data_IF_966365543383
#
_entry.id   IF_966365543383
#
_cell.length_a   1.000
_cell.length_b   1.000
_cell.length_c   1.000
_cell.angle_alpha   90.00
_cell.angle_beta   90.00
_cell.angle_gamma   90.00
#
_symmetry.space_group_name_H-M   'P 1'
#
loop_
_entity.id
_entity.type
_entity.pdbx_description
1 polymer ?
#
# COMPACT_ATOMS: atom_id res chain seq x y z
N UNK A 1 -36.68 8.87 5.80
CA UNK A 1 -35.82 8.72 6.37
C UNK A 1 -34.65 8.64 5.88
N UNK A 2 -33.62 9.44 5.89
CA UNK A 2 -32.13 9.53 5.35
C UNK A 2 -31.25 8.41 5.91
N UNK A 3 -30.80 7.87 5.23
CA UNK A 3 -29.43 6.67 5.58
C UNK A 3 -28.56 7.34 6.56
N UNK A 4 -27.89 6.48 7.61
CA UNK A 4 -26.95 7.18 8.85
C UNK A 4 -26.25 7.82 7.63
N UNK A 5 -26.05 9.32 8.07
CA UNK A 5 -25.00 9.97 7.92
C UNK A 5 -23.24 9.58 8.61
N UNK A 6 -23.33 8.52 7.87
CA UNK A 6 -21.46 8.02 8.32
C UNK A 6 -20.51 9.21 8.34
N UNK A 7 -20.18 9.09 9.75
CA UNK A 7 -19.02 10.33 9.61
C UNK A 7 -18.20 10.70 8.45
N UNK A 8 -18.34 12.05 8.61
CA UNK A 8 -17.09 12.69 7.86
C UNK A 8 -16.05 12.88 8.62
N UNK A 9 -14.87 12.46 8.91
CA UNK A 9 -13.63 12.47 9.80
C UNK A 9 -13.00 13.15 9.33
N UNK A 10 -12.72 14.68 9.57
CA UNK A 10 -12.16 15.48 9.03
C UNK A 10 -11.00 15.34 8.32
N UNK A 11 -10.36 15.80 6.87
CA UNK A 11 -9.51 15.46 6.18
C UNK A 11 -8.46 14.10 6.32
N UNK A 12 -9.70 13.10 6.55
CA UNK A 12 -8.13 11.61 6.68
C UNK A 12 -8.40 11.56 4.74
N UNK A 13 -6.89 11.67 4.38
CA UNK A 13 -6.80 11.71 3.21
C UNK A 13 -6.94 10.53 3.10
N UNK A 14 -7.71 10.80 1.57
CA UNK A 14 -8.21 9.37 0.69
C UNK A 14 -7.71 8.14 0.57
N UNK A 15 -7.91 6.90 0.68
CA UNK A 15 -7.36 5.68 0.70
C UNK A 15 -6.89 5.57 -0.97
N UNK A 16 -5.29 5.27 -0.98
CA UNK A 16 -4.72 5.02 -2.33
C UNK A 16 -5.10 3.88 -2.30
N UNK A 17 -5.27 3.39 -3.61
CA UNK A 17 -5.32 1.86 -4.31
C UNK A 17 -4.26 1.74 -4.93
N UNK A 18 -3.43 0.84 -4.95
CA UNK A 18 -2.07 -0.06 -5.89
C UNK A 18 -2.78 -1.53 -6.56
N UNK A 19 -2.55 -1.01 -7.85
CA UNK A 19 -3.03 -2.55 -8.61
C UNK A 19 -1.48 -3.18 -9.11
N UNK A 20 -1.01 -4.51 -8.72
CA UNK A 20 0.22 -4.38 -9.78
C UNK A 20 0.12 -6.34 -10.05
N UNK A 21 0.71 -6.65 -10.79
CA UNK A 21 1.12 -8.18 -10.71
C UNK A 21 2.33 -8.90 -10.52
N UNK A 22 2.45 -10.23 -9.51
CA UNK A 22 3.06 -10.37 -8.85
C UNK A 22 3.57 -11.88 -9.43
N UNK A 23 4.60 -12.01 -9.38
CA UNK A 23 4.67 -13.85 -10.00
C UNK A 23 5.19 -14.69 -8.61
N UNK A 24 4.61 -15.72 -8.43
CA UNK A 24 4.90 -16.81 -7.64
C UNK A 24 6.96 -16.22 -6.88
N UNK A 25 7.27 -16.84 -6.38
CA UNK A 25 8.82 -16.14 -5.27
C UNK A 25 8.90 -14.94 -5.43
N UNK A 26 8.23 -13.64 -6.09
CA UNK A 26 9.25 -12.44 -5.31
C UNK A 26 8.71 -11.86 -3.92
N UNK A 27 9.84 -11.83 -3.66
CA UNK A 27 9.44 -11.05 -2.21
C UNK A 27 8.50 -9.29 -2.22
N UNK A 28 7.75 -9.28 -1.29
CA UNK A 28 6.87 -7.82 -1.33
C UNK A 28 8.02 -6.79 -1.60
N UNK A 29 9.26 -7.07 -1.02
CA UNK A 29 10.17 -5.91 -0.33
C UNK A 29 9.72 -4.42 0.68
N UNK A 30 8.59 -4.75 1.60
CA UNK A 30 8.21 -4.12 2.24
C UNK A 30 8.51 -4.86 3.54
N UNK A 31 8.98 -4.11 4.64
CA UNK A 31 8.21 -4.01 6.27
C UNK A 31 7.38 -3.50 6.37
N UNK A 32 6.84 -4.46 7.43
CA UNK A 32 5.17 -3.69 8.02
C UNK A 32 5.66 -3.63 9.49
N UNK A 33 5.74 -2.16 10.51
CA UNK A 33 5.92 -2.30 11.80
C UNK A 33 3.71 -2.18 12.38
N UNK A 34 3.83 -2.63 13.56
CA UNK A 34 2.46 -2.64 14.03
C UNK A 34 2.08 -4.27 14.86
N UNK A 35 1.10 -3.99 15.78
CA UNK A 35 1.07 -4.85 16.69
C UNK A 35 -0.26 -5.45 16.34
N UNK A 36 -0.60 -6.49 16.75
CA UNK A 36 -1.67 -7.66 16.25
C UNK A 36 -2.66 -6.86 16.08
N UNK A 37 -3.44 -6.19 17.19
CA UNK A 37 -4.38 -5.54 17.33
C UNK A 37 -4.45 -3.97 16.18
N UNK A 38 -3.10 -3.25 15.87
CA UNK A 38 -3.29 -2.48 14.93
C UNK A 38 -3.27 -2.66 13.52
N UNK A 39 -3.69 -1.47 12.77
CA UNK A 39 -3.27 -1.65 11.45
C UNK A 39 -1.76 -1.83 11.14
N UNK A 40 -1.51 -2.49 10.18
CA UNK A 40 0.30 -2.82 9.84
C UNK A 40 0.70 -1.36 9.08
N UNK A 41 1.55 -0.61 9.37
CA UNK A 41 1.87 0.48 8.81
C UNK A 41 3.60 0.14 8.08
N UNK A 42 3.55 0.58 6.56
CA UNK A 42 4.69 0.57 6.17
C UNK A 42 5.91 1.28 7.14
N UNK A 43 6.70 -0.16 7.56
CA UNK A 43 8.12 0.56 7.96
C UNK A 43 9.08 0.85 7.26
N UNK A 44 9.85 0.23 6.23
CA UNK A 44 10.15 0.32 4.46
C UNK A 44 9.90 -0.57 3.45
N UNK A 45 10.49 0.05 2.49
CA UNK A 45 10.24 -0.27 1.49
C UNK A 45 11.45 -0.61 0.84
N UNK A 46 11.90 -1.85 0.35
CA UNK A 46 13.13 -2.46 -0.64
C UNK A 46 13.38 -1.60 -1.54
N UNK A 47 14.74 -1.09 -1.99
CA UNK A 47 14.58 -0.68 -3.53
C UNK A 47 14.66 -1.92 -4.46
N UNK A 48 14.28 -1.73 -5.56
CA UNK A 48 14.02 -2.69 -6.65
C UNK A 48 12.38 -3.66 -6.31
N UNK A 49 11.88 -3.64 -5.21
CA UNK A 49 10.33 -4.43 -5.20
C UNK A 49 9.82 -4.15 -6.08
N UNK A 50 8.54 -4.59 -6.28
CA UNK A 50 7.44 -4.68 -6.75
C UNK A 50 6.37 -3.40 -6.55
N UNK A 51 6.69 -2.48 -4.90
CA UNK A 51 6.20 -1.23 -4.42
C UNK A 51 7.23 -0.02 -3.95
N UNK A 52 8.41 -0.87 -4.84
CA UNK A 52 9.34 0.84 -4.63
C UNK A 52 8.91 1.96 -5.33
N UNK A 53 8.86 3.06 -4.74
CA UNK A 53 8.40 4.20 -5.27
C UNK A 53 6.41 4.14 -5.75
N UNK A 54 5.83 3.16 -4.91
CA UNK A 54 4.44 3.56 -5.02
C UNK A 54 4.37 3.57 -3.66
N UNK A 55 4.90 2.40 -3.16
CA UNK A 55 4.65 2.57 -1.02
C UNK A 55 5.78 3.80 -0.74
N UNK A 56 5.39 4.28 0.39
CA UNK A 56 5.75 5.31 1.21
C UNK A 56 5.91 4.79 2.66
N UNK A 57 6.97 5.33 3.22
CA UNK A 57 7.41 4.83 4.73
C UNK A 57 5.85 5.83 4.94
N UNK A 58 5.48 4.92 6.51
CA UNK A 58 4.48 5.43 7.08
C UNK A 58 2.91 5.38 6.82
N UNK A 59 3.05 4.78 5.18
CA UNK A 59 1.99 4.05 4.75
C UNK A 59 0.91 3.23 5.62
N UNK A 60 -0.26 3.48 5.94
CA UNK A 60 -0.88 2.71 6.71
C UNK A 60 -1.85 1.42 5.91
N UNK A 61 -1.68 0.23 5.94
CA UNK A 61 -2.30 -0.95 5.23
C UNK A 61 -3.67 -0.81 5.77
N UNK A 62 -4.58 -0.74 4.34
CA UNK A 62 -6.09 -0.95 4.61
C UNK A 62 -6.33 -2.51 4.42
N UNK A 63 -6.26 -2.89 3.58
CA UNK A 63 -6.66 -4.14 3.17
C UNK A 63 -5.74 -4.93 1.97
N UNK A 64 -5.65 -5.98 1.35
CA UNK A 64 -5.26 -7.03 0.08
C UNK A 64 -6.15 -7.23 -0.63
N UNK A 65 -6.37 -7.34 -1.50
CA UNK A 65 -7.22 -7.97 -2.64
C UNK A 65 -8.41 -7.79 -1.86
N UNK A 66 -8.52 -6.36 -1.26
CA UNK A 66 -9.90 -6.30 -0.83
C UNK A 66 -10.30 -6.84 0.75
N UNK A 67 -9.45 -8.21 1.65
CA UNK A 67 -9.52 -8.32 2.71
C UNK A 67 -8.85 -7.05 3.05
N UNK A 68 -9.45 -6.95 4.51
CA UNK A 68 -9.02 -5.66 5.39
C UNK A 68 -8.24 -6.51 6.48
N UNK A 69 -6.68 -6.06 6.79
CA UNK A 69 -5.78 -6.93 7.44
C UNK A 69 -5.88 -5.83 8.31
N UNK A 70 -5.74 -6.56 9.49
CA UNK A 70 -5.27 -6.32 11.31
C UNK A 70 -4.15 -6.86 11.67
N UNK A 71 -3.21 -6.15 12.30
CA UNK A 71 -2.02 -7.12 12.39
C UNK A 71 -1.25 -7.13 11.55
N UNK A 72 -0.05 -7.35 12.04
CA UNK A 72 1.52 -7.82 10.89
C UNK A 72 1.37 -9.69 10.88
N UNK A 73 0.96 -10.20 11.50
CA UNK A 73 0.88 -11.52 11.08
C UNK A 73 -0.64 -11.75 10.08
N UNK A 74 -1.46 -11.26 10.24
CA UNK A 74 -2.56 -11.42 9.38
C UNK A 74 -2.05 -10.56 7.69
N UNK A 75 -0.87 -9.85 7.81
CA UNK A 75 -1.05 -8.75 6.87
C UNK A 75 0.12 -9.90 6.12
N UNK A 76 0.71 -10.05 6.76
CA UNK A 76 2.37 -10.89 6.23
C UNK A 76 1.32 -12.07 5.59
N UNK A 77 0.25 -13.19 5.89
CA UNK A 77 -0.24 -14.41 5.85
C UNK A 77 -1.13 -13.92 4.07
N UNK A 78 -1.32 -12.74 4.29
CA UNK A 78 -2.51 -11.90 3.05
C UNK A 78 -1.44 -11.73 1.85
N UNK A 79 -0.40 -11.12 2.36
CA UNK A 79 0.63 -11.07 1.03
C UNK A 79 1.67 -12.39 0.53
N UNK A 80 1.66 -13.29 1.62
CA UNK A 80 2.09 -15.06 0.79
C UNK A 80 1.28 -15.20 0.13
N UNK A 81 -0.57 -15.16 0.73
CA UNK A 81 -1.39 -15.62 -0.67
C UNK A 81 -1.49 -14.83 -1.85
N UNK A 82 -1.52 -13.56 -1.92
CA UNK A 82 -1.61 -12.87 -2.46
C UNK A 82 -1.12 -13.49 -3.78
N UNK A 83 -1.32 -13.52 -4.88
CA UNK A 83 0.31 -13.96 -6.00
C UNK A 83 -1.16 -13.45 -7.98
N UNK A 84 -0.36 -13.50 -8.77
CA UNK A 84 -1.10 -12.93 -9.65
C UNK A 84 -1.54 -11.59 -9.97
N UNK A 85 -2.53 -10.86 -9.98
CA UNK A 85 -3.35 -9.69 -9.97
C UNK A 85 -3.35 -9.24 -8.39
N UNK A 86 -2.50 -8.62 -7.77
CA UNK A 86 -2.99 -7.92 -6.48
C UNK A 86 -3.26 -6.28 -6.21
N UNK A 87 -4.31 -6.15 -5.48
CA UNK A 87 -5.02 -4.86 -5.18
C UNK A 87 -4.75 -4.34 -3.51
N UNK A 88 -3.70 -3.79 -3.49
CA UNK A 88 -3.66 -3.04 -2.11
C UNK A 88 -4.56 -1.78 -2.07
N UNK A 89 -4.97 -1.41 -0.88
CA UNK A 89 -5.61 -0.36 -0.32
C UNK A 89 -4.36 0.05 0.98
N UNK A 90 -4.33 1.35 1.08
CA UNK A 90 -3.98 1.89 1.88
C UNK A 90 -3.98 3.48 2.06
N UNK A 91 -3.42 4.19 3.21
CA UNK A 91 -4.14 5.43 3.68
C UNK A 91 -2.67 6.10 4.16
N UNK A 92 -1.92 7.19 3.03
CA UNK A 92 -1.22 7.78 3.53
C UNK A 92 -1.40 8.88 4.85
N UNK A 93 -0.70 8.15 5.64
CA UNK A 93 -0.81 8.96 7.08
C UNK A 93 0.64 10.25 7.25
N UNK A 94 1.65 10.21 6.55
CA UNK A 94 2.77 10.83 6.81
C UNK A 94 2.63 11.13 5.63
N UNK A 95 2.49 12.06 5.05
CA UNK A 95 3.12 12.38 3.37
C UNK A 95 4.16 13.30 3.85
N UNK A 96 5.71 12.56 3.59
CA UNK A 96 6.94 13.29 3.08
C UNK A 96 7.10 12.66 2.11
N UNK A 97 6.97 13.63 0.43
CA UNK A 97 7.48 13.87 -0.06
C UNK A 97 8.79 13.03 -1.07
N UNK A 98 8.37 12.16 -1.65
CA UNK A 98 9.38 12.12 -2.98
C UNK A 98 9.14 10.92 -3.59
N UNK A 99 8.01 10.29 -4.16
CA UNK A 99 7.19 9.28 -5.01
C UNK A 99 6.67 10.09 -6.08
N UNK A 100 7.04 11.34 -6.41
CA UNK A 100 7.26 11.50 -7.79
C UNK A 100 8.78 11.65 -8.85
N UNK A 101 8.94 10.60 -8.93
CA UNK A 101 9.47 9.86 -10.03
C UNK A 101 9.09 8.55 -11.24
N UNK A 102 8.33 9.37 -11.68
CA UNK A 102 7.74 8.39 -13.07
C UNK A 102 9.48 8.65 -14.16
N UNK A 103 10.42 7.84 -14.50
CA UNK A 103 11.61 8.54 -15.02
C UNK A 103 10.40 8.85 -16.57
N UNK A 104 10.68 10.40 -16.98
CA UNK A 104 10.19 11.03 -18.09
C UNK A 104 11.12 9.64 -19.38
N UNK A 105 10.14 9.10 -19.90
CA UNK A 105 10.77 8.27 -21.20
C UNK A 105 10.11 9.26 -22.20
N UNK A 106 11.69 9.39 -23.13
CA UNK A 106 11.43 9.78 -24.86
C UNK A 106 11.31 10.85 -25.36
N UNK A 107 12.31 11.58 -25.42
CA UNK A 107 12.37 12.63 -27.30
C UNK A 107 14.04 12.57 -27.21
N UNK A 108 14.34 11.43 -27.85
CA UNK A 108 15.56 11.67 -28.83
C UNK A 108 14.83 11.57 -30.52
N UNK A 109 15.68 12.74 -30.60
CA UNK A 109 15.36 13.21 -31.87
C UNK A 109 15.46 14.18 -31.90
N UNK A 110 16.37 14.83 -33.06
CA UNK A 110 17.60 14.48 -33.71
C UNK A 110 18.56 15.56 -34.58
#
# INVERSE_FOLDING_TARGET
>A
GEAPREAEPGAAAAPLTLTFARHGGEKWGVRLKGNETTRPVVEHVHEGSLVAGRLALGDVLLSINGEELWGHKLATEALKRATGSVTLRLRREGASVEAEAAPQEGNTAG
#
